data_IF_395322028896
#
_entry.id   IF_395322028896
#
_cell.length_a   1.000
_cell.length_b   1.000
_cell.length_c   1.000
_cell.angle_alpha   90.00
_cell.angle_beta   90.00
_cell.angle_gamma   90.00
#
_symmetry.space_group_name_H-M   'P 1'
#
loop_
_entity.id
_entity.type
_entity.pdbx_description
1 polymer ?
#
# COMPACT_ATOMS: atom_id res chain seq x y z
N UNK A 1 0.18 -0.56 1.69
CA UNK A 1 -0.45 -1.55 2.15
C UNK A 1 0.72 -3.39 1.71
N UNK A 2 -0.11 -3.98 1.66
CA UNK A 2 0.13 -5.29 0.94
C UNK A 2 -0.05 -5.06 -0.60
N UNK A 3 0.68 -5.91 -1.17
CA UNK A 3 0.14 -6.02 -2.93
C UNK A 3 -1.03 -6.82 -3.18
N UNK A 4 -2.19 -7.60 -2.56
CA UNK A 4 -3.57 -7.61 -2.96
C UNK A 4 -4.35 -6.93 -2.56
N UNK A 5 -3.85 -6.28 -1.57
CA UNK A 5 -5.22 -4.99 -1.46
C UNK A 5 -4.86 -4.25 -2.71
N UNK A 6 -3.57 -3.93 -2.73
CA UNK A 6 -3.05 -2.70 -3.88
C UNK A 6 -3.86 -3.19 -5.65
N UNK A 7 -3.81 -4.74 -5.17
CA UNK A 7 -4.80 -4.95 -6.39
C UNK A 7 -5.85 -5.64 -6.59
N UNK A 8 -6.69 -5.60 -5.74
CA UNK A 8 -7.67 -6.23 -5.23
C UNK A 8 -8.92 -5.13 -5.27
N UNK A 9 -8.83 -3.39 -4.56
CA UNK A 9 -9.14 -2.53 -4.46
C UNK A 9 -9.68 -1.79 -5.79
N UNK A 10 -8.79 -1.69 -6.96
CA UNK A 10 -8.78 -0.89 -8.08
C UNK A 10 -9.86 -1.98 -8.96
N UNK A 11 -8.99 -3.24 -9.06
CA UNK A 11 -9.86 -3.84 -10.06
C UNK A 11 -11.69 -4.26 -9.64
N UNK A 12 -11.69 -4.88 -8.04
CA UNK A 12 -13.01 -4.91 -7.80
C UNK A 12 -13.89 -3.67 -8.05
N UNK A 13 -13.55 -2.67 -7.33
CA UNK A 13 -14.09 -1.19 -8.24
C UNK A 13 -14.95 -0.81 -9.71
N UNK A 14 -13.64 -1.79 -10.56
CA UNK A 14 -14.23 -1.78 -11.98
C UNK A 14 -14.90 -2.90 -12.22
N UNK A 15 -14.99 -3.87 -11.53
CA UNK A 15 -15.65 -4.54 -11.69
C UNK A 15 -17.79 -4.91 -11.32
N UNK A 16 -17.41 -3.89 -10.23
CA UNK A 16 -19.08 -3.78 -9.45
C UNK A 16 -19.28 -2.30 -10.18
N UNK A 17 -18.53 -1.60 -10.39
CA UNK A 17 -18.56 -0.45 -11.59
C UNK A 17 -19.08 -0.77 -13.48
N UNK A 18 -19.20 -2.16 -13.38
CA UNK A 18 -19.41 -3.03 -14.39
C UNK A 18 -18.77 -2.65 -15.76
N UNK A 19 -17.48 -2.51 -15.68
CA UNK A 19 -16.16 -1.74 -16.59
C UNK A 19 -16.39 -3.50 -17.73
N UNK A 20 -15.83 -3.05 -18.55
CA UNK A 20 -15.03 -3.90 -19.53
C UNK A 20 -13.95 -4.61 -19.13
N UNK A 21 -13.37 -5.82 -19.28
CA UNK A 21 -12.45 -6.38 -18.63
C UNK A 21 -11.18 -5.82 -18.80
N UNK A 22 -10.68 -4.82 -20.37
CA UNK A 22 -9.63 -4.12 -20.43
C UNK A 22 -9.53 -3.33 -19.37
N UNK A 23 -10.71 -2.47 -19.00
CA UNK A 23 -10.70 -1.35 -18.19
C UNK A 23 -10.28 -2.32 -16.82
N UNK A 24 -10.67 -2.86 -16.26
CA UNK A 24 -10.66 -3.73 -14.97
C UNK A 24 -9.32 -4.10 -14.81
N UNK A 25 -8.35 -4.73 -15.90
CA UNK A 25 -6.84 -4.71 -16.25
C UNK A 25 -6.23 -3.62 -15.86
N UNK A 26 -6.63 -2.48 -16.95
CA UNK A 26 -6.08 -1.63 -17.13
C UNK A 26 -5.48 -0.85 -15.00
N UNK A 27 -6.94 -1.00 -14.74
CA UNK A 27 -6.92 -0.70 -12.87
C UNK A 27 -6.23 -1.06 -12.19
N UNK A 28 -5.84 -2.58 -12.63
CA UNK A 28 -5.20 -3.96 -11.71
C UNK A 28 -3.68 -3.30 -11.79
N UNK A 29 -3.29 -2.82 -13.36
CA UNK A 29 -1.69 -2.71 -13.51
C UNK A 29 -1.63 -1.82 -13.05
N UNK A 30 -2.58 -0.22 -12.84
CA UNK A 30 -2.49 0.59 -12.26
C UNK A 30 -2.01 0.15 -10.44
N UNK A 31 -3.08 0.00 -10.28
CA UNK A 31 -2.81 -0.65 -8.53
C UNK A 31 -1.68 -1.26 -8.02
N UNK A 32 -0.79 -2.12 -9.25
CA UNK A 32 0.22 -2.80 -8.96
C UNK A 32 1.47 -2.15 -9.35
N UNK A 33 1.49 -1.21 -10.31
CA UNK A 33 2.90 -0.64 -11.18
C UNK A 33 3.75 -0.15 -9.74
N UNK A 34 3.24 0.55 -9.17
CA UNK A 34 4.20 1.48 -8.10
C UNK A 34 5.24 0.16 -7.35
N UNK A 35 4.36 -0.73 -6.95
CA UNK A 35 5.00 -1.80 -6.25
C UNK A 35 6.24 -2.76 -7.03
N UNK A 36 6.00 -2.65 -8.49
CA UNK A 36 7.01 -3.35 -9.10
C UNK A 36 8.58 -2.65 -9.07
N UNK A 37 8.99 -1.62 -8.33
CA UNK A 37 9.92 -1.16 -7.29
C UNK A 37 10.51 -2.23 -6.86
N UNK A 38 10.27 -3.13 -6.07
CA UNK A 38 10.76 -4.42 -5.32
C UNK A 38 11.78 -5.07 -6.43
N UNK A 39 11.29 -5.22 -7.65
CA UNK A 39 12.11 -5.71 -8.90
C UNK A 39 13.55 -5.49 -9.33
N UNK A 40 13.51 -3.70 -8.70
CA UNK A 40 14.87 -3.25 -8.63
C UNK A 40 15.60 -3.40 -7.79
N UNK A 41 14.61 -3.79 -6.23
CA UNK A 41 15.49 -4.21 -5.17
C UNK A 41 16.04 -5.56 -5.31
N UNK A 42 15.52 -6.72 -5.77
CA UNK A 42 15.75 -7.77 -6.26
C UNK A 42 16.67 -7.45 -6.93
N UNK A 43 16.95 -6.90 -8.12
CA UNK A 43 18.30 -6.94 -9.12
C UNK A 43 19.51 -6.20 -8.62
N UNK A 44 19.36 -5.21 -8.07
CA UNK A 44 20.19 -4.80 -6.66
C UNK A 44 20.67 -5.63 -5.64
N UNK A 45 20.24 -6.50 -5.06
CA UNK A 45 20.60 -7.66 -4.08
C UNK A 45 21.24 -8.63 -4.72
N UNK A 46 21.13 -9.40 -5.95
CA UNK A 46 21.61 -10.35 -6.57
C UNK A 46 22.55 -10.21 -7.96
N UNK A 47 22.32 -9.22 -8.18
CA UNK A 47 23.40 -8.62 -9.16
C UNK A 47 24.21 -7.10 -9.65
N UNK A 48 24.09 -6.52 -8.42
CA UNK A 48 24.17 -5.11 -8.19
C UNK A 48 25.84 -4.91 -8.55
N UNK A 49 26.66 -6.08 -7.56
CA UNK A 49 27.67 -6.13 -7.77
C UNK A 49 28.43 -6.21 -9.10
N UNK A 50 27.95 -6.90 -10.36
CA UNK A 50 27.82 -7.23 -11.55
C UNK A 50 27.29 -6.09 -12.56
N UNK A 51 26.44 -5.44 -12.23
CA UNK A 51 25.01 -4.98 -13.46
C UNK A 51 25.53 -3.01 -12.72
N UNK A 52 26.78 -2.87 -11.83
CA UNK A 52 26.91 -1.65 -11.17
C UNK A 52 25.33 -1.31 -10.46
N UNK A 53 25.49 -1.08 -9.27
CA UNK A 53 25.13 -0.84 -8.37
C UNK A 53 23.79 0.68 -8.72
N UNK A 54 22.76 0.07 -8.82
CA UNK A 54 22.00 0.88 -9.47
C UNK A 54 21.67 2.11 -7.90
N UNK A 55 21.71 3.45 -8.05
CA UNK A 55 22.05 4.86 -7.16
C UNK A 55 20.34 4.36 -5.80
N UNK A 56 21.02 3.81 -5.09
CA UNK A 56 20.24 3.55 -3.90
C UNK A 56 19.36 4.87 -3.77
N UNK A 57 19.38 6.01 -4.04
CA UNK A 57 18.54 7.13 -4.31
C UNK A 57 16.99 6.83 -4.93
N UNK A 58 17.19 6.22 -5.88
CA UNK A 58 16.33 5.84 -6.54
C UNK A 58 15.58 4.30 -6.04
N UNK A 59 16.42 3.69 -4.89
CA UNK A 59 15.76 2.38 -4.44
C UNK A 59 15.69 2.15 -3.41
N UNK A 60 16.04 3.64 -2.44
CA UNK A 60 16.46 3.31 -0.86
C UNK A 60 15.11 3.37 0.04
N UNK A 61 14.44 3.16 -0.53
CA UNK A 61 13.37 2.42 0.69
C UNK A 61 12.07 2.04 -0.56
N UNK A 62 11.84 0.60 -0.93
CA UNK A 62 10.40 0.67 -0.99
C UNK A 62 9.56 1.76 -0.73
N UNK A 63 8.33 2.15 -1.86
CA UNK A 63 7.72 3.45 -1.80
C UNK A 63 8.84 4.84 -2.04
N UNK A 64 9.20 4.82 -3.15
CA UNK A 64 10.20 5.91 -3.43
C UNK A 64 9.38 6.82 -4.42
N UNK A 65 10.80 7.17 -5.72
CA UNK A 65 10.29 7.73 -6.79
C UNK A 65 8.79 7.19 -7.40
N UNK A 66 8.95 5.54 -7.56
CA UNK A 66 7.27 5.23 -7.98
C UNK A 66 5.96 5.73 -7.14
N UNK A 67 6.47 5.69 -6.00
CA UNK A 67 4.83 6.05 -5.18
C UNK A 67 4.83 7.81 -4.87
N UNK A 68 5.06 8.59 -6.04
CA UNK A 68 4.99 10.09 -6.02
C UNK A 68 3.46 9.96 -7.40
N UNK A 69 2.61 10.93 -7.42
CA UNK A 69 1.65 11.38 -8.42
C UNK A 69 2.19 10.85 -10.03
N UNK A 70 3.09 12.18 -9.92
CA UNK A 70 3.33 12.10 -11.32
C UNK A 70 4.32 10.97 -11.92
N UNK A 71 5.58 10.63 -11.20
CA UNK A 71 6.22 9.46 -11.06
C UNK A 71 5.73 8.02 -11.44
N UNK A 72 4.48 7.78 -10.48
CA UNK A 72 3.90 6.46 -10.38
C UNK A 72 2.92 6.09 -11.65
N UNK A 73 2.17 7.59 -11.94
CA UNK A 73 1.04 7.17 -12.76
C UNK A 73 2.11 6.91 -14.67
N UNK A 74 3.00 7.91 -14.86
CA UNK A 74 4.52 7.37 -15.22
C UNK A 74 4.63 5.77 -15.68
N UNK A 75 4.95 5.25 -13.97
CA UNK A 75 5.23 3.82 -14.45
C UNK A 75 4.52 3.19 -14.71
N UNK A 76 3.26 3.30 -13.94
CA UNK A 76 1.98 2.86 -14.32
C UNK A 76 1.70 2.34 -15.97
N UNK A 77 2.03 3.88 -16.87
CA UNK A 77 1.57 3.99 -18.11
C UNK A 77 2.53 2.65 -18.77
N UNK A 78 4.42 2.88 -18.49
CA UNK A 78 5.06 1.89 -18.77
C UNK A 78 4.78 0.62 -18.63
N UNK A 79 4.52 0.41 -17.31
CA UNK A 79 3.76 -1.25 -17.08
C UNK A 79 2.45 -1.62 -17.86
N UNK A 80 1.58 -0.70 -18.26
CA UNK A 80 0.81 -1.19 -19.32
C UNK A 80 1.13 -1.26 -20.63
N UNK A 81 2.29 -0.42 -21.24
CA UNK A 81 3.03 -0.65 -22.16
C UNK A 81 3.24 -1.67 -22.62
N UNK A 82 3.82 -2.32 -21.32
CA UNK A 82 4.71 -3.99 -21.01
C UNK A 82 3.86 -4.75 -21.04
N UNK A 83 2.57 -4.73 -20.38
CA UNK A 83 1.43 -5.69 -20.35
C UNK A 83 1.14 -5.80 -21.91
N UNK A 84 0.82 -4.81 -23.16
CA UNK A 84 -0.09 -5.23 -24.05
C UNK A 84 0.96 -5.53 -24.67
N UNK A 85 2.17 -5.94 -24.38
CA UNK A 85 3.28 -6.70 -25.60
C UNK A 85 2.70 -8.25 -24.93
N UNK A 86 2.64 -8.89 -26.85
CA UNK A 86 2.47 -10.24 -26.63
C UNK A 86 2.64 -11.57 -26.15
N UNK A 87 3.87 -11.57 -25.04
CA UNK A 87 4.09 -12.32 -24.43
C UNK A 87 3.87 -12.19 -23.37
N UNK A 88 3.56 -10.79 -22.65
CA UNK A 88 2.75 -10.81 -21.45
C UNK A 88 1.39 -10.78 -21.30
N UNK A 89 0.95 -10.26 -22.63
CA UNK A 89 -0.51 -10.44 -23.13
C UNK A 89 -0.97 -11.41 -22.83
N UNK A 90 -0.32 -12.63 -23.47
CA UNK A 90 -0.38 -14.22 -23.53
C UNK A 90 -0.55 -14.49 -22.22
N UNK A 91 0.66 -14.19 -21.36
CA UNK A 91 0.74 -14.75 -20.06
C UNK A 91 -0.63 -14.35 -19.16
N UNK A 92 -1.05 -12.89 -19.62
CA UNK A 92 -2.59 -12.57 -18.75
C UNK A 92 -3.78 -13.34 -19.36
N UNK A 93 -3.60 -13.63 -20.22
CA UNK A 93 -4.74 -14.14 -21.28
C UNK A 93 -4.88 -15.09 -20.52
N UNK A 94 -4.07 -16.20 -20.25
CA UNK A 94 -3.99 -17.59 -19.69
C UNK A 94 -4.49 -17.09 -18.50
N UNK A 95 -4.10 -16.61 -17.43
CA UNK A 95 -4.67 -16.59 -16.13
C UNK A 95 -5.47 -16.19 -15.58
N UNK A 96 -5.66 -14.83 -16.49
CA UNK A 96 -7.55 -14.50 -16.56
C UNK A 96 -8.87 -15.20 -17.40
N UNK A 97 -8.35 -16.34 -18.03
CA UNK A 97 -9.25 -17.13 -18.91
C UNK A 97 -10.19 -16.09 -19.76
N UNK A 98 -9.31 -14.82 -20.27
CA UNK A 98 -9.97 -13.85 -20.81
C UNK A 98 -9.20 -13.84 -22.18
N UNK A 99 -9.75 -13.37 -23.68
CA UNK A 99 -9.13 -12.95 -24.58
C UNK A 99 -9.13 -11.03 -24.47
N UNK A 100 -8.36 -10.78 -24.03
CA UNK A 100 -8.08 -9.11 -23.48
C UNK A 100 -7.17 -8.59 -24.35
N UNK A 101 -7.34 -7.61 -24.62
CA UNK A 101 -6.71 -6.64 -25.87
C UNK A 101 -6.00 -5.56 -24.59
N UNK A 102 -4.82 -5.04 -24.47
CA UNK A 102 -4.37 -3.86 -23.72
C UNK A 102 -3.91 -3.11 -24.86
N UNK A 103 -4.80 -2.11 -25.67
CA UNK A 103 -4.37 -1.43 -26.08
C UNK A 103 -3.96 0.20 -25.92
N UNK A 104 -2.79 0.98 -25.98
CA UNK A 104 -2.36 2.22 -25.64
C UNK A 104 -3.48 2.79 -26.18
N UNK A 105 -4.39 3.21 -25.38
CA UNK A 105 -5.77 4.33 -25.46
C UNK A 105 -6.00 5.51 -24.56
N UNK A 106 -6.20 6.53 -24.61
CA UNK A 106 -6.65 7.72 -23.65
C UNK A 106 -7.40 7.07 -22.71
N UNK A 107 -8.21 5.89 -22.76
CA UNK A 107 -9.13 5.40 -22.31
C UNK A 107 -8.68 4.50 -20.83
N UNK A 108 -7.40 3.15 -21.68
CA UNK A 108 -6.90 2.68 -20.51
C UNK A 108 -5.73 3.41 -19.73
N UNK A 109 -5.17 4.40 -20.31
CA UNK A 109 -4.01 5.45 -19.46
C UNK A 109 -4.64 5.87 -18.19
N UNK A 110 -6.17 6.40 -18.49
CA UNK A 110 -6.69 7.03 -17.30
C UNK A 110 -6.84 6.47 -16.63
N UNK A 111 -7.73 4.85 -16.84
CA UNK A 111 -8.03 4.46 -16.01
C UNK A 111 -6.63 3.52 -15.40
N UNK A 112 -6.09 3.44 -15.55
CA UNK A 112 -4.66 3.06 -15.12
C UNK A 112 -3.69 4.01 -14.41
N UNK A 113 -4.39 5.17 -14.56
CA UNK A 113 -3.80 6.12 -13.45
C UNK A 113 -4.98 6.33 -12.16
N UNK A 114 -6.07 6.12 -12.20
CA UNK A 114 -7.23 5.71 -11.35
C UNK A 114 -6.25 5.01 -10.52
N UNK A 115 -6.22 3.70 -11.25
CA UNK A 115 -5.65 2.31 -10.05
C UNK A 115 -4.23 2.52 -9.71
N UNK A 116 -3.32 3.56 -9.83
CA UNK A 116 -2.48 4.33 -9.35
C UNK A 116 -2.42 5.18 -8.34
N UNK A 117 -3.59 5.94 -8.38
CA UNK A 117 -4.54 6.96 -7.63
C UNK A 117 -4.84 6.27 -6.10
N UNK A 118 -5.50 4.82 -6.44
CA UNK A 118 -6.09 4.25 -5.30
C UNK A 118 -4.68 3.62 -4.78
N UNK A 119 -3.39 3.37 -5.44
CA UNK A 119 -2.91 2.74 -4.71
C UNK A 119 -2.18 3.46 -4.13
N UNK A 120 -1.85 5.11 -4.05
CA UNK A 120 -0.95 5.97 -3.32
C UNK A 120 -2.02 6.18 -2.01
N UNK A 121 -3.29 6.31 -2.79
CA UNK A 121 -4.63 6.42 -1.09
C UNK A 121 -4.38 5.51 0.04
N UNK A 122 -3.92 3.58 -0.57
CA UNK A 122 -4.09 2.65 0.29
C UNK A 122 -2.17 3.15 0.85
N UNK A 123 -1.71 3.39 0.26
CA UNK A 123 -0.06 3.41 0.97
C UNK A 123 0.36 4.79 2.03
N UNK A 124 -0.76 5.92 1.74
CA UNK A 124 -0.91 7.16 2.45
C UNK A 124 -1.47 6.87 3.93
N UNK A 125 -2.14 5.82 4.40
CA UNK A 125 -2.69 5.56 5.23
C UNK A 125 -1.78 4.17 6.25
N UNK A 126 -0.74 4.27 5.36
CA UNK A 126 0.24 3.36 6.51
C UNK A 126 1.51 3.68 6.97
N UNK A 127 2.03 3.36 7.98
CA UNK A 127 3.30 3.75 8.38
C UNK A 127 4.52 3.65 6.95
N UNK A 128 5.46 4.86 7.67
CA UNK A 128 6.12 5.55 6.70
C UNK A 128 5.43 6.62 5.16
N UNK A 129 4.85 6.35 5.14
CA UNK A 129 3.72 7.71 4.06
C UNK A 129 4.82 7.22 2.80
N UNK A 130 4.46 8.34 1.90
CA UNK A 130 5.03 8.12 0.73
C UNK A 130 5.12 9.59 0.32
N UNK A 131 6.11 9.70 -0.70
CA UNK A 131 6.43 11.05 -1.00
C UNK A 131 5.65 11.88 -2.19
N UNK A 132 4.01 11.93 -1.92
CA UNK A 132 3.18 11.99 -3.05
C UNK A 132 3.46 13.49 -4.53
N UNK A 133 4.53 14.39 -3.72
CA UNK A 133 4.88 15.59 -4.56
C UNK A 133 6.06 15.30 -5.31
N UNK A 134 6.82 14.23 -5.12
CA UNK A 134 8.01 14.35 -5.85
C UNK A 134 7.98 14.35 -7.16
N UNK A 135 8.77 15.70 -7.84
CA UNK A 135 10.22 15.92 -7.07
C UNK A 135 10.04 17.15 -6.55
N UNK A 136 9.04 17.71 -6.48
CA UNK A 136 9.12 19.03 -5.84
C UNK A 136 9.05 19.51 -4.55
N UNK A 137 8.62 18.16 -3.48
CA UNK A 137 8.64 17.84 -2.14
C UNK A 137 9.42 16.79 -2.01
N UNK A 138 10.17 16.21 -1.13
CA UNK A 138 10.46 15.45 -0.38
C UNK A 138 9.73 14.93 0.72
N UNK A 139 8.67 15.72 0.94
CA UNK A 139 8.01 15.13 2.02
C UNK A 139 6.67 14.30 1.83
N UNK A 140 7.10 13.21 2.93
CA UNK A 140 6.11 11.77 2.86
C UNK A 140 4.86 12.21 3.72
N UNK A 141 4.01 12.21 3.47
CA UNK A 141 2.71 12.14 3.30
C UNK A 141 2.31 10.55 3.81
N UNK A 142 1.53 10.62 5.03
CA UNK A 142 1.04 9.34 5.86
C UNK A 142 0.08 9.79 7.07
N UNK A 143 -1.30 8.98 7.35
CA UNK A 143 -2.09 8.84 8.17
C UNK A 143 -1.65 8.26 9.75
N UNK A 144 -0.57 7.65 9.38
CA UNK A 144 -0.19 6.60 10.52
C UNK A 144 -1.26 5.91 10.93
N UNK A 145 -1.78 4.63 10.28
CA UNK A 145 -2.99 4.14 10.68
C UNK A 145 -2.92 2.92 10.62
N UNK A 146 -2.52 2.32 9.79
CA UNK A 146 -1.91 0.49 9.51
C UNK A 146 -0.51 0.85 9.52
N UNK A 147 0.27 -0.51 10.13
CA UNK A 147 1.77 -0.81 9.91
C UNK A 147 1.92 -1.41 8.68
N UNK A 148 3.10 -0.99 8.14
CA UNK A 148 3.30 -0.68 6.18
C UNK A 148 3.26 -1.95 5.86
N UNK A 149 2.88 -3.47 6.58
CA UNK A 149 2.21 -3.92 5.79
C UNK A 149 1.80 -5.20 6.79
N UNK A 150 0.16 -5.05 7.29
CA UNK A 150 -0.56 -5.20 7.93
C UNK A 150 -0.82 -6.81 7.73
N UNK A 151 -0.79 -7.86 8.70
CA UNK A 151 -1.07 -9.12 8.65
C UNK A 151 -2.60 -9.59 8.00
N UNK A 152 -3.03 -8.92 8.99
CA UNK A 152 -4.48 -9.34 9.26
C UNK A 152 -5.27 -8.77 7.93
N UNK A 153 -5.08 -7.83 7.54
CA UNK A 153 -5.54 -6.96 6.43
C UNK A 153 -4.57 -8.20 5.16
N UNK A 154 -3.56 -8.55 4.94
CA UNK A 154 -2.99 -9.34 4.18
C UNK A 154 -3.68 -10.55 4.35
N UNK A 155 -3.77 -10.98 5.40
CA UNK A 155 -4.61 -11.93 5.10
C UNK A 155 -5.99 -12.25 4.43
N UNK A 156 -6.54 -11.00 5.03
CA UNK A 156 -7.93 -11.17 4.62
C UNK A 156 -7.67 -10.89 2.88
N UNK A 157 -7.02 -10.01 2.69
CA UNK A 157 -7.09 -9.94 1.24
C UNK A 157 -6.63 -10.93 0.15
N UNK A 158 -5.63 -11.42 0.75
CA UNK A 158 -5.18 -13.03 0.40
C UNK A 158 -6.37 -14.06 -0.13
N UNK A 159 -7.14 -13.93 1.19
CA UNK A 159 -8.14 -14.92 1.48
C UNK A 159 -9.29 -14.66 0.24
N UNK A 160 -9.85 -13.43 0.21
CA UNK A 160 -10.88 -12.97 -1.25
C UNK A 160 -10.01 -13.41 -2.18
N UNK A 161 -9.03 -12.92 -2.51
CA UNK A 161 -8.04 -13.40 -3.85
C UNK A 161 -7.96 -15.00 -4.13
N UNK A 162 -7.67 -15.65 -3.27
CA UNK A 162 -7.52 -17.13 -3.26
C UNK A 162 -9.20 -17.61 -3.58
N UNK A 163 -10.48 -17.15 -2.85
CA UNK A 163 -11.46 -17.08 -3.47
C UNK A 163 -12.34 -17.07 -4.67
N UNK A 164 -11.54 -15.88 -5.01
CA UNK A 164 -12.13 -15.58 -6.57
C UNK A 164 -10.79 -16.74 -7.39
N UNK A 165 -9.45 -16.79 -6.60
CA UNK A 165 -9.19 -18.07 -7.76
C UNK A 165 -9.09 -19.39 -7.85
N UNK A 166 -10.20 -19.84 -6.57
CA UNK A 166 -10.77 -20.93 -6.65
C UNK A 166 -12.26 -20.93 -7.37
N UNK A 167 -12.95 -20.12 -7.16
CA UNK A 167 -14.14 -19.66 -8.41
C UNK A 167 -13.68 -19.30 -9.78
N UNK A 168 -12.94 -19.56 -10.05
CA UNK A 168 -11.98 -19.50 -11.48
C UNK A 168 -11.65 -20.95 -11.84
N UNK A 169 -11.39 -21.84 -10.87
CA UNK A 169 -10.78 -23.24 -11.08
C UNK A 169 -9.75 -23.41 -11.20
N UNK A 170 -8.67 -22.33 -10.97
CA UNK A 170 -6.71 -22.20 -10.92
C UNK A 170 -6.72 -23.38 -9.46
N UNK A 171 -8.13 -23.15 -8.28
CA UNK A 171 -7.30 -24.03 -7.23
C UNK A 171 -7.92 -25.45 -7.13
N UNK A 172 -9.05 -25.63 -8.00
CA UNK A 172 -9.38 -26.67 -8.43
C UNK A 172 -8.97 -27.84 -9.21
N UNK A 173 -7.89 -27.53 -10.17
CA UNK A 173 -7.49 -28.23 -10.83
C UNK A 173 -6.21 -28.15 -11.61
N UNK A 174 -5.56 -29.41 -12.24
CA UNK A 174 -4.23 -28.96 -12.46
C UNK A 174 -4.11 -28.30 -13.52
N UNK A 175 -3.47 -27.22 -13.29
CA UNK A 175 -3.38 -26.38 -14.70
C UNK A 175 -4.32 -25.06 -14.95
N UNK A 176 -5.50 -25.19 -13.99
CA UNK A 176 -6.24 -24.41 -13.54
C UNK A 176 -7.10 -24.93 -15.25
N UNK A 177 -7.85 -25.98 -15.70
CA UNK A 177 -8.82 -26.99 -16.20
C UNK A 177 -10.21 -26.07 -16.04
N UNK A 178 -10.92 -25.93 -17.13
CA UNK A 178 -11.84 -25.37 -17.26
C UNK A 178 -13.26 -26.34 -16.45
N UNK A 179 -13.51 -26.05 -15.11
CA UNK A 179 -14.59 -27.27 -14.77
C UNK A 179 -15.95 -26.42 -14.49
N UNK A 180 -16.60 -25.52 -15.86
CA UNK A 180 -17.68 -24.80 -15.90
C UNK A 180 -17.60 -23.64 -15.46
N UNK A 181 -18.38 -22.97 -15.72
CA UNK A 181 -18.69 -21.09 -15.37
C UNK A 181 -18.99 -21.01 -14.08
N UNK A 182 -18.30 -21.04 -12.98
CA UNK A 182 -18.92 -21.27 -11.55
C UNK A 182 -18.42 -19.19 -11.58
N UNK A 183 -19.80 -18.76 -11.58
CA UNK A 183 -19.83 -17.15 -11.11
C UNK A 183 -19.13 -16.97 -10.21
N UNK A 184 -18.32 -15.16 -10.52
CA UNK A 184 -17.59 -15.42 -9.40
C UNK A 184 -18.39 -13.81 -8.85
N UNK A 185 -18.69 -13.95 -7.75
CA UNK A 185 -19.78 -13.14 -6.73
C UNK A 185 -18.47 -11.43 -6.85
N UNK A 186 -18.46 -10.93 -7.60
CA UNK A 186 -17.98 -9.86 -7.69
C UNK A 186 -18.31 -8.69 -6.25
N UNK A 187 -19.64 -8.50 -6.50
CA UNK A 187 -20.34 -7.57 -5.56
C UNK A 187 -19.97 -8.09 -4.18
N UNK A 188 -20.21 -9.02 -3.61
CA UNK A 188 -20.22 -9.69 -2.54
C UNK A 188 -18.38 -9.82 -1.83
N UNK A 189 -17.69 -10.27 -2.90
CA UNK A 189 -16.21 -9.97 -2.29
C UNK A 189 -15.82 -8.43 -2.53
N UNK A 190 -16.36 -7.08 -3.06
CA UNK A 190 -15.80 -6.00 -2.75
C UNK A 190 -16.84 -5.79 -1.83
N UNK A 191 -17.80 -5.87 -1.25
CA UNK A 191 -18.50 -5.82 -0.12
C UNK A 191 -17.49 -6.09 0.84
N UNK A 192 -17.38 -7.58 1.28
CA UNK A 192 -16.54 -8.03 2.56
C UNK A 192 -15.36 -7.33 2.17
N UNK A 193 -14.30 -6.98 1.24
CA UNK A 193 -12.95 -6.48 1.57
C UNK A 193 -13.42 -5.19 2.35
N UNK A 194 -14.49 -4.38 1.68
CA UNK A 194 -14.50 -2.79 1.78
C UNK A 194 -15.03 -3.00 3.40
N UNK A 195 -16.10 -3.82 3.84
CA UNK A 195 -16.21 -3.95 5.04
C UNK A 195 -14.69 -4.14 6.21
N UNK A 196 -14.30 -5.06 5.49
CA UNK A 196 -12.73 -5.67 6.28
C UNK A 196 -12.27 -4.13 6.78
N UNK A 197 -12.14 -3.62 5.32
CA UNK A 197 -11.14 -2.19 5.42
C UNK A 197 -11.23 -0.95 6.28
N UNK A 198 -12.88 -1.29 6.40
CA UNK A 198 -13.69 0.32 7.45
C UNK A 198 -13.69 -0.42 8.45
N UNK A 199 -14.03 -1.78 8.39
CA UNK A 199 -13.60 -2.28 10.24
C UNK A 199 -12.52 -2.11 10.86
N UNK A 200 -11.50 -2.75 10.54
CA UNK A 200 -10.28 -2.39 11.23
C UNK A 200 -9.75 -0.87 10.70
N UNK A 201 -9.60 -0.14 10.12
CA UNK A 201 -9.39 0.96 9.66
C UNK A 201 -9.97 1.49 10.71
N UNK A 202 -11.40 1.10 11.26
CA UNK A 202 -12.26 2.16 12.43
C UNK A 202 -11.33 1.81 13.78
N UNK A 203 -11.20 0.37 13.74
CA UNK A 203 -10.38 -0.30 14.90
C UNK A 203 -8.87 0.61 15.29
N UNK A 204 -8.21 0.80 14.29
CA UNK A 204 -6.94 0.92 14.37
C UNK A 204 -6.80 2.85 14.52
N UNK A 205 -8.27 3.26 13.87
CA UNK A 205 -8.23 5.31 14.45
C UNK A 205 -8.44 5.22 15.94
N UNK A 206 -9.60 4.63 16.35
CA UNK A 206 -10.32 4.26 17.78
C UNK A 206 -8.82 4.18 18.60
N UNK A 207 -7.73 2.76 18.38
CA UNK A 207 -6.60 2.80 18.87
C UNK A 207 -5.57 3.90 19.27
N UNK A 208 -5.47 4.45 17.69
CA UNK A 208 -4.39 5.55 17.63
C UNK A 208 -5.43 6.50 18.96
N UNK A 209 -6.30 7.06 18.40
CA UNK A 209 -6.84 8.07 19.11
C UNK A 209 -7.06 7.92 20.73
N UNK A 210 -7.32 6.31 21.29
CA UNK A 210 -7.06 6.61 22.43
C UNK A 210 -5.70 6.18 22.95
N UNK A 211 -4.90 6.23 21.97
CA UNK A 211 -3.11 6.08 22.63
C UNK A 211 -3.14 7.37 23.00
N UNK A 212 -3.44 8.19 21.86
CA UNK A 212 -2.96 9.39 22.01
C UNK A 212 -3.79 10.75 22.87
N UNK A 213 -5.02 10.42 23.66
CA UNK A 213 -5.51 10.84 24.51
C UNK A 213 -5.20 10.45 25.93
N UNK A 214 -4.54 9.25 25.73
CA UNK A 214 -3.97 8.75 27.13
C UNK A 214 -2.37 9.72 27.75
N UNK A 215 -1.47 10.28 26.35
CA UNK A 215 -0.31 10.32 26.76
C UNK A 215 -0.89 12.55 26.88
N UNK A 216 -2.12 12.87 26.67
CA UNK A 216 -2.21 13.96 26.31
C UNK A 216 -1.51 15.19 25.23
N UNK A 217 -1.12 16.53 25.84
CA UNK A 217 -1.14 17.24 25.05
C UNK A 217 0.89 17.26 24.78
N UNK A 218 1.25 16.23 25.36
CA UNK A 218 2.79 16.89 25.22
C UNK A 218 3.83 15.77 24.37
N UNK A 219 2.63 14.89 23.90
CA UNK A 219 3.32 14.14 22.16
C UNK A 219 3.56 14.74 21.20
N UNK A 220 4.29 14.11 20.44
CA UNK A 220 4.48 13.84 18.82
C UNK A 220 3.51 13.70 18.26
N UNK A 221 4.00 12.58 18.20
CA UNK A 221 3.34 11.42 17.51
C UNK A 221 2.74 10.40 17.72
N UNK A 222 2.00 9.21 17.20
CA UNK A 222 1.51 8.10 17.30
C UNK A 222 1.48 6.76 15.94
N UNK A 223 2.37 5.95 16.17
CA UNK A 223 2.58 5.15 14.98
C UNK A 223 2.40 3.76 15.15
N UNK A 224 1.46 3.25 14.63
CA UNK A 224 1.16 1.66 14.88
C UNK A 224 1.84 0.28 14.63
N UNK A 225 1.97 -0.24 15.37
CA UNK A 225 2.54 -1.63 15.59
C UNK A 225 1.94 -2.80 14.71
N UNK A 226 2.65 -3.42 14.60
CA UNK A 226 2.29 -5.33 14.35
C UNK A 226 0.59 -5.45 15.02
N UNK A 227 1.13 -5.62 16.15
CA UNK A 227 -0.53 -5.49 17.13
C UNK A 227 -1.52 -4.06 16.93
N UNK A 228 -2.50 -5.05 16.52
CA UNK A 228 -3.97 -3.28 16.98
C UNK A 228 -3.51 -2.64 17.77
N UNK A 229 -3.79 -2.91 19.05
CA UNK A 229 -3.79 -2.45 20.09
C UNK A 229 -2.49 -1.79 20.87
N UNK A 230 -1.06 -2.43 20.29
CA UNK A 230 0.10 -1.40 20.68
C UNK A 230 -0.01 -0.53 19.77
N UNK A 231 0.88 0.21 20.23
CA UNK A 231 1.14 1.76 19.26
C UNK A 231 2.66 2.08 20.04
N UNK A 232 3.44 3.08 19.13
CA UNK A 232 4.85 3.71 19.08
C UNK A 232 4.13 5.17 19.69
N UNK A 233 4.33 5.99 20.72
CA UNK A 233 3.84 6.94 21.56
C UNK A 233 5.21 7.60 21.53
N UNK A 234 5.59 9.09 20.97
CA UNK A 234 6.67 9.66 20.88
C UNK A 234 6.91 11.10 21.56
N UNK A 235 7.77 11.53 22.05
CA UNK A 235 7.98 12.75 22.93
C UNK A 235 9.21 13.25 22.75
N UNK A 236 9.15 14.27 22.26
CA UNK A 236 10.32 15.26 22.30
C UNK A 236 10.66 15.48 22.99
N UNK A 237 12.37 15.46 23.58
CA UNK A 237 12.51 15.88 25.11
C UNK A 237 12.64 17.31 24.62
N UNK A 238 12.53 18.42 25.74
CA UNK A 238 12.59 19.38 25.52
C UNK A 238 13.92 20.39 25.33
N UNK A 239 15.13 19.75 25.60
CA UNK A 239 16.61 20.16 24.25
C UNK A 239 16.60 19.91 23.09
N UNK A 240 15.25 18.89 22.08
CA UNK A 240 14.85 18.63 20.93
C UNK A 240 16.08 17.26 20.48
N UNK A 241 16.88 17.21 21.37
CA UNK A 241 18.22 16.62 20.90
C UNK A 241 17.73 15.04 21.08
N UNK A 242 16.57 14.81 21.80
CA UNK A 242 16.35 13.27 22.01
C UNK A 242 15.22 13.26 21.81
N UNK A 243 14.62 12.04 21.57
CA UNK A 243 13.23 11.51 21.34
C UNK A 243 13.14 10.45 22.57
N UNK A 244 11.69 10.46 23.33
CA UNK A 244 11.41 9.43 24.09
C UNK A 244 10.49 8.41 23.35
N UNK A 245 10.47 6.98 23.17
CA UNK A 245 9.70 6.26 22.37
C UNK A 245 9.09 5.30 23.40
N UNK A 246 7.78 5.73 23.85
CA UNK A 246 6.85 4.51 24.66
C UNK A 246 6.04 3.38 23.43
N UNK A 247 6.41 1.90 24.26
CA UNK A 247 5.80 0.55 23.50
C UNK A 247 4.48 1.31 24.35
N UNK A 248 3.02 1.02 23.89
CA UNK A 248 1.72 1.19 24.95
C UNK A 248 0.52 0.66 24.28
N UNK A 249 0.47 -0.35 25.07
CA UNK A 249 -1.15 -1.17 24.82
C UNK A 249 -2.20 -0.55 25.36
N UNK A 250 -3.07 -0.10 24.07
CA UNK A 250 -4.21 0.89 24.19
C UNK A 250 -5.25 -0.11 24.89
N UNK A 251 -5.54 -1.49 24.92
CA UNK A 251 -6.67 -1.89 25.21
C UNK A 251 -6.29 -2.37 27.08
N UNK A 252 -5.52 -2.56 27.74
CA UNK A 252 -4.85 -2.33 28.92
C UNK A 252 -4.54 -0.84 29.71
N UNK A 253 -4.16 0.19 29.02
CA UNK A 253 -3.98 1.41 29.10
C UNK A 253 -2.93 1.37 29.64
N UNK A 254 -1.35 0.34 29.43
CA UNK A 254 -0.10 0.19 29.65
C UNK A 254 0.90 0.73 29.07
N UNK A 255 1.99 1.72 29.80
CA UNK A 255 3.23 1.27 28.77
C UNK A 255 4.32 -0.16 29.41
N UNK A 256 4.32 -1.02 28.00
CA UNK A 256 4.96 -2.47 27.88
C UNK A 256 6.72 -1.85 28.43
N UNK A 257 7.35 -0.71 27.25
CA UNK A 257 8.63 -0.08 27.43
C UNK A 257 9.17 1.09 27.05
N UNK A 258 9.86 1.52 27.10
CA UNK A 258 10.21 2.94 26.95
C UNK A 258 11.88 2.57 26.33
N UNK A 259 12.11 3.69 25.07
CA UNK A 259 13.79 3.74 24.88
C UNK A 259 13.67 5.31 24.24
N UNK A 260 14.64 5.53 25.06
CA UNK A 260 15.27 7.07 24.50
C UNK A 260 16.52 6.85 23.48
N UNK A 261 16.21 7.61 22.26
CA UNK A 261 16.64 7.45 20.96
C UNK A 261 17.28 9.04 20.63
N UNK A 262 18.45 9.12 20.20
CA UNK A 262 18.95 10.22 19.36
C UNK A 262 18.55 10.66 18.32
N UNK A 263 18.60 11.73 17.69
CA UNK A 263 17.38 12.24 16.48
C UNK A 263 18.04 11.47 15.30
N UNK A 264 18.68 10.82 15.60
CA UNK A 264 19.39 10.11 13.91
C UNK A 264 18.94 8.97 13.71
N UNK A 265 19.25 8.07 15.09
CA UNK A 265 18.14 6.74 15.39
C UNK A 265 16.94 6.43 15.33
N UNK A 266 16.50 7.84 16.03
CA UNK A 266 14.45 8.06 15.50
C UNK A 266 14.58 8.14 14.04
N UNK A 267 15.29 9.18 13.40
CA UNK A 267 14.87 8.94 12.00
C UNK A 267 15.04 7.60 11.17
N UNK A 268 16.05 6.79 11.36
CA UNK A 268 16.75 5.22 11.34
C UNK A 268 15.21 4.27 10.99
N UNK A 269 14.49 4.57 12.54
CA UNK A 269 13.29 3.45 12.86
C UNK A 269 12.11 4.32 11.87
N UNK A 270 12.11 5.43 12.43
CA UNK A 270 11.19 6.09 11.96
C UNK A 270 11.08 7.40 11.38
N UNK A 271 11.15 7.24 9.99
CA UNK A 271 10.94 8.24 8.71
C UNK A 271 10.20 9.35 9.17
N UNK A 272 11.54 10.81 9.65
CA UNK A 272 10.35 12.20 9.66
C UNK A 272 9.19 12.24 8.68
N UNK A 273 8.38 12.65 9.39
CA UNK A 273 7.02 13.18 8.65
C UNK A 273 6.77 14.27 9.32
N UNK A 274 6.88 15.39 8.20
CA UNK A 274 6.20 17.09 8.23
C UNK A 274 4.79 16.76 8.52
N UNK A 275 4.65 17.03 9.59
CA UNK A 275 3.20 17.37 10.17
C UNK A 275 2.34 18.40 9.33
N UNK A 276 0.92 17.29 8.56
CA UNK A 276 -0.12 18.69 8.52
C UNK A 276 -1.75 17.88 8.34
N UNK A 277 -2.02 17.93 9.89
CA UNK A 277 -3.29 18.20 10.26
C UNK A 277 -2.81 18.80 11.41
N UNK A 278 -3.32 19.93 11.84
CA UNK A 278 -3.36 20.94 13.40
C UNK A 278 -2.44 21.97 14.21
N UNK A 279 -1.98 22.91 13.18
CA UNK A 279 -1.68 23.69 13.35
C UNK A 279 -2.00 24.61 12.44
N UNK A 280 -3.56 24.88 13.07
CA UNK A 280 -4.38 26.51 13.05
C UNK A 280 -3.12 27.50 13.65
N UNK A 281 -3.12 28.59 12.76
CA UNK A 281 -2.72 29.73 13.34
C UNK A 281 -3.10 30.52 14.42
N UNK A 282 -1.87 30.42 15.46
CA UNK A 282 -2.54 31.58 16.11
C UNK A 282 -1.16 32.75 16.20
N UNK A 283 -1.47 33.84 15.65
CA UNK A 283 -0.72 35.14 15.77
C UNK A 283 0.09 34.96 17.01
#
# INVERSE_FOLDING_TARGET
MDTFTHALFPFLSGKVAKKDAETCMALLIGGLAPDFDLIFLFINAFFGSALGSIPSTLLLYHRGITHSIIFGILFSWLALYVASRKPVLSVLNYFFKSKISLAITPKLLFFTAIGTLSHLFLDFTTTYGIPLFYPFSLQRYSMELFFYIDIYLTAASLALTAYMFYKRGWLRTPFGASTGKIEVPYNKIFVAFIGVLLLFGGLRYAEKTASAENFGTGIDSVYPSFNPYVWYVVEQAPNGTEVTVFTFDSSNKKVLSQYELNNTEFADIFPRHSFLVGRSIRN
#
